data_IF_987557299582
#
_entry.id   IF_987557299582
#
_cell.length_a   1.000
_cell.length_b   1.000
_cell.length_c   1.000
_cell.angle_alpha   90.00
_cell.angle_beta   90.00
_cell.angle_gamma   90.00
#
_symmetry.space_group_name_H-M   'P 1'
#
loop_
_entity.id
_entity.type
_entity.pdbx_description
1 polymer ?
#
# COMPACT_ATOMS: atom_id res chain seq x y z
N UNK A 1 20.93 7.09 7.40
CA UNK A 1 19.94 6.17 7.25
C UNK A 1 19.49 6.12 8.47
N UNK A 2 17.66 6.37 8.05
CA UNK A 2 16.79 6.97 9.08
C UNK A 2 16.36 5.44 9.25
N UNK A 3 16.36 4.95 10.41
CA UNK A 3 15.83 3.74 10.72
C UNK A 3 14.14 4.30 10.48
N UNK A 4 13.44 3.33 9.94
CA UNK A 4 11.51 3.65 10.38
C UNK A 4 11.37 3.00 11.68
N UNK A 5 10.89 3.87 12.30
CA UNK A 5 10.36 4.10 14.09
C UNK A 5 9.27 2.30 13.32
N UNK A 6 9.57 1.29 14.24
CA UNK A 6 8.61 0.15 14.36
C UNK A 6 7.57 0.56 14.70
N UNK A 7 6.28 0.77 14.29
CA UNK A 7 5.02 1.33 15.02
C UNK A 7 3.97 1.63 13.54
N UNK A 8 4.70 1.95 12.34
CA UNK A 8 3.35 2.42 11.73
C UNK A 8 3.70 2.34 10.58
N UNK A 9 3.34 1.48 9.24
CA UNK A 9 3.38 1.17 8.18
C UNK A 9 3.81 2.26 7.14
N UNK A 10 5.16 1.81 6.11
CA UNK A 10 5.36 2.77 5.65
C UNK A 10 4.43 2.75 4.36
N UNK A 11 4.10 3.87 4.17
CA UNK A 11 3.17 4.46 2.81
C UNK A 11 3.35 3.52 1.44
N UNK A 12 4.67 3.06 1.79
CA UNK A 12 5.56 2.94 0.41
C UNK A 12 4.74 1.16 0.49
N UNK A 13 4.88 0.51 1.68
CA UNK A 13 4.95 -0.99 1.90
C UNK A 13 2.93 -1.11 1.50
N UNK A 14 2.15 -0.31 1.93
CA UNK A 14 0.83 -0.88 2.01
C UNK A 14 0.35 -0.64 0.21
N UNK A 15 1.35 0.52 -0.15
CA UNK A 15 1.02 0.38 -1.67
C UNK A 15 1.96 -0.70 -2.41
N UNK A 16 2.90 -1.27 -1.78
CA UNK A 16 3.41 -2.46 -2.40
C UNK A 16 2.63 -3.70 -2.74
N UNK A 17 1.60 -3.92 -1.35
CA UNK A 17 0.76 -4.81 -0.71
C UNK A 17 0.01 -5.01 -1.93
N UNK A 18 -0.46 -4.19 -1.45
CA UNK A 18 -2.08 -3.36 -2.68
C UNK A 18 -1.99 -3.83 -4.61
N UNK A 19 -0.32 -3.64 -4.80
CA UNK A 19 -0.14 -3.54 -6.58
C UNK A 19 -0.20 -4.82 -6.39
N UNK A 20 0.63 -5.63 -5.32
CA UNK A 20 1.40 -6.71 -5.55
C UNK A 20 0.09 -8.17 -5.54
N UNK A 21 -1.31 -7.82 -5.10
CA UNK A 21 -2.72 -8.34 -4.44
C UNK A 21 -2.97 -8.56 -5.92
N UNK A 22 -3.38 -7.28 -6.56
CA UNK A 22 -4.28 -6.59 -7.71
C UNK A 22 -3.72 -6.18 -8.57
N UNK A 23 -2.40 -6.31 -8.62
CA UNK A 23 -1.80 -5.94 -9.93
C UNK A 23 -2.40 -4.48 -9.89
N UNK A 24 -1.51 -3.35 -11.46
CA UNK A 24 -1.46 -2.27 -11.58
C UNK A 24 -0.16 -1.69 -10.85
N UNK A 25 0.28 -0.53 -10.34
CA UNK A 25 1.25 0.11 -10.19
C UNK A 25 1.41 1.59 -9.22
N UNK A 26 2.43 1.55 -8.51
CA UNK A 26 2.30 3.15 -7.52
C UNK A 26 3.77 3.44 -7.25
N UNK A 27 3.57 4.33 -6.80
CA UNK A 27 4.99 5.52 -6.11
C UNK A 27 4.60 6.01 -4.99
N UNK A 28 5.80 6.76 -4.84
CA UNK A 28 5.56 7.48 -2.97
C UNK A 28 6.94 7.89 -2.35
N UNK A 29 6.31 8.68 -1.44
CA UNK A 29 7.98 8.86 -0.36
C UNK A 29 7.22 7.64 1.17
N UNK A 30 7.81 7.80 2.01
CA UNK A 30 8.10 6.96 3.26
C UNK A 30 6.54 7.56 3.75
N UNK A 31 6.16 8.46 3.78
CA UNK A 31 4.80 9.37 4.27
C UNK A 31 3.38 9.19 3.51
N UNK A 32 3.43 9.41 1.93
CA UNK A 32 2.28 9.43 1.19
C UNK A 32 2.96 8.62 -0.24
N UNK A 33 2.23 7.93 -0.60
CA UNK A 33 2.43 7.01 -1.19
C UNK A 33 1.42 6.87 -2.42
N UNK A 34 0.57 6.31 -3.50
CA UNK A 34 -0.60 6.31 -4.35
C UNK A 34 0.12 5.07 -4.86
N UNK A 35 -1.39 3.99 -4.81
CA UNK A 35 -1.55 2.62 -6.22
C UNK A 35 -2.42 3.33 -7.09
N UNK A 36 -2.60 3.49 -8.13
CA UNK A 36 -3.53 3.18 -9.49
C UNK A 36 -3.54 1.78 -10.07
N UNK A 37 -4.72 1.57 -10.80
CA UNK A 37 -4.70 0.72 -11.87
C UNK A 37 -4.87 -1.23 -11.42
N UNK A 38 -5.66 -0.34 -9.64
CA UNK A 38 -6.24 -2.19 -9.40
C UNK A 38 -6.86 -2.91 -9.89
N UNK A 39 -7.22 -4.11 -9.79
CA UNK A 39 -7.76 -4.80 -10.47
C UNK A 39 -8.43 -5.58 -9.10
N UNK A 40 -9.47 -4.70 -8.23
CA UNK A 40 -10.06 -5.09 -7.47
C UNK A 40 -11.42 -4.12 -7.22
N UNK A 41 -12.09 -4.25 -6.40
CA UNK A 41 -13.08 -3.48 -6.23
C UNK A 41 -13.07 -2.98 -4.75
N UNK A 42 -13.43 -1.96 -4.22
CA UNK A 42 -13.09 -1.31 -3.17
C UNK A 42 -12.99 -1.81 -1.62
N UNK A 43 -14.16 -2.64 -2.02
CA UNK A 43 -14.58 -3.99 -0.73
C UNK A 43 -13.16 -4.59 -0.52
N UNK A 44 -12.83 -5.17 -1.52
CA UNK A 44 -11.57 -6.44 -1.87
C UNK A 44 -10.52 -5.82 -1.23
N UNK A 45 -9.99 -4.37 -1.59
CA UNK A 45 -8.81 -3.37 -1.13
C UNK A 45 -9.33 -3.38 0.21
N UNK A 46 -10.46 -3.24 1.15
CA UNK A 46 -10.36 -2.49 2.06
C UNK A 46 -10.32 -3.80 3.25
N UNK A 47 -10.75 -5.09 2.56
CA UNK A 47 -10.66 -6.51 2.95
C UNK A 47 -9.28 -7.19 3.39
N UNK A 48 -8.67 -6.42 2.78
CA UNK A 48 -6.68 -6.62 2.49
C UNK A 48 -6.57 -5.79 3.68
N UNK A 49 -6.54 -4.71 4.35
CA UNK A 49 -5.92 -4.41 5.67
C UNK A 49 -7.51 -4.25 6.84
N UNK A 50 -8.50 -5.35 6.54
CA UNK A 50 -8.94 -5.51 7.66
C UNK A 50 -8.76 -6.92 8.51
N UNK A 51 -8.01 -6.38 9.73
CA UNK A 51 -8.15 -7.65 11.16
C UNK A 51 -9.86 -8.62 11.39
#
# INVERSE_FOLDING_TARGET
>A
MAAATPGEPEAGDVVDEATSKFGGGGGGSPTVAQAGGLNARADEVLDLYRD
#
